data_IF_729584505479
#
_entry.id   IF_729584505479
#
_cell.length_a   1.000
_cell.length_b   1.000
_cell.length_c   1.000
_cell.angle_alpha   90.00
_cell.angle_beta   90.00
_cell.angle_gamma   90.00
#
_symmetry.space_group_name_H-M   'P 1'
#
loop_
_entity.id
_entity.type
_entity.pdbx_description
1 polymer ?
#
# COMPACT_ATOMS: atom_id res chain seq x y z
N UNK A 1 4.55 10.75 17.41
CA UNK A 1 3.30 11.02 16.69
C UNK A 1 1.97 10.98 17.84
N UNK A 2 1.15 12.11 17.79
CA UNK A 2 -0.28 11.89 18.45
C UNK A 2 -0.73 10.81 17.77
N UNK A 3 -1.09 10.43 16.62
CA UNK A 3 -2.02 8.96 15.97
C UNK A 3 -1.28 7.70 16.66
N UNK A 4 0.12 8.07 16.87
CA UNK A 4 0.43 6.20 17.35
C UNK A 4 0.29 5.21 18.01
N UNK A 5 -0.13 6.03 19.27
CA UNK A 5 -0.81 5.29 20.74
C UNK A 5 -2.38 4.22 19.78
N UNK A 6 -3.11 4.56 19.13
CA UNK A 6 -4.87 4.54 18.79
C UNK A 6 -4.08 3.53 17.76
N UNK A 7 -3.20 4.02 16.46
CA UNK A 7 -3.00 3.50 15.80
C UNK A 7 -1.92 1.62 15.56
N UNK A 8 -1.44 1.86 16.24
CA UNK A 8 -0.70 0.75 17.67
C UNK A 8 -2.04 -0.15 17.88
N UNK A 9 -2.83 0.12 18.88
CA UNK A 9 -3.98 -0.33 18.96
C UNK A 9 -4.85 -1.26 18.29
N UNK A 10 -4.83 -0.39 16.96
CA UNK A 10 -5.75 -0.92 16.06
C UNK A 10 -5.11 -1.73 15.41
N UNK A 11 -3.60 -1.71 15.29
CA UNK A 11 -3.13 -2.84 14.02
C UNK A 11 -2.66 -3.70 15.09
N UNK A 12 -2.87 -3.71 16.36
CA UNK A 12 -2.73 -5.21 17.03
C UNK A 12 -3.86 -6.03 16.63
N UNK A 13 -4.72 -6.15 16.08
CA UNK A 13 -5.90 -6.53 16.07
C UNK A 13 -5.52 -7.28 14.45
N UNK A 14 -5.43 -7.04 13.94
CA UNK A 14 -5.00 -6.93 12.74
C UNK A 14 -4.75 -8.89 12.46
N UNK A 15 -5.18 -9.34 10.83
CA UNK A 15 -4.56 -10.10 10.74
C UNK A 15 -3.19 -10.91 10.49
N UNK A 16 -3.06 -11.71 11.28
CA UNK A 16 -1.54 -12.27 11.24
C UNK A 16 -1.33 -12.56 9.79
N UNK A 17 0.08 -12.37 9.50
CA UNK A 17 0.71 -12.51 8.66
C UNK A 17 1.09 -13.93 8.05
N UNK A 18 0.41 -13.94 6.22
CA UNK A 18 0.28 -15.04 5.60
C UNK A 18 1.58 -15.46 4.76
N UNK A 19 2.52 -16.45 4.70
CA UNK A 19 3.65 -16.83 4.20
C UNK A 19 3.29 -17.45 2.80
N UNK A 20 1.99 -17.70 3.06
CA UNK A 20 2.03 -18.33 1.33
C UNK A 20 1.76 -17.02 0.12
N UNK A 21 1.92 -15.52 1.08
CA UNK A 21 1.18 -14.39 0.52
C UNK A 21 2.28 -13.54 0.33
N UNK A 22 3.32 -14.29 1.01
CA UNK A 22 5.44 -13.32 0.88
C UNK A 22 4.54 -12.42 2.12
N UNK A 23 3.87 -12.83 2.90
CA UNK A 23 3.59 -11.30 4.17
C UNK A 23 4.64 -11.11 4.86
N UNK A 24 5.22 -10.02 4.80
CA UNK A 24 6.59 -9.94 5.98
C UNK A 24 5.46 -8.37 6.82
N UNK A 25 5.99 -9.18 8.41
CA UNK A 25 5.24 -7.96 9.31
C UNK A 25 5.76 -6.56 9.44
N UNK A 26 5.44 -6.01 9.10
CA UNK A 26 5.88 -4.49 9.58
C UNK A 26 5.23 -3.86 10.70
N UNK A 27 5.91 -3.04 11.26
CA UNK A 27 5.00 -2.73 12.57
C UNK A 27 4.62 -1.40 12.12
N UNK A 28 3.55 -1.50 13.57
CA UNK A 28 2.72 -0.20 13.49
C UNK A 28 3.86 1.23 13.45
N UNK A 29 4.89 1.16 14.02
CA UNK A 29 5.69 2.28 13.46
C UNK A 29 6.12 2.83 12.19
N UNK A 30 6.43 1.57 11.56
CA UNK A 30 6.76 1.35 10.14
C UNK A 30 5.47 2.05 9.40
N UNK A 31 4.41 1.49 9.10
CA UNK A 31 3.13 1.62 8.59
C UNK A 31 3.18 3.57 8.79
N UNK A 32 3.18 4.15 10.35
CA UNK A 32 3.10 5.26 10.79
C UNK A 32 4.05 6.34 9.89
N UNK A 33 5.44 5.76 9.75
CA UNK A 33 6.60 6.54 9.18
C UNK A 33 6.18 6.68 7.70
N UNK A 34 5.84 5.88 7.23
CA UNK A 34 5.47 5.37 5.54
C UNK A 34 4.05 6.16 5.20
N UNK A 35 3.20 6.48 6.13
CA UNK A 35 1.74 7.43 5.96
C UNK A 35 2.35 8.38 5.95
N UNK A 36 3.51 8.98 6.99
CA UNK A 36 3.73 10.40 7.37
C UNK A 36 5.17 11.15 6.17
N UNK A 37 5.42 9.95 5.61
CA UNK A 37 6.56 10.38 4.48
C UNK A 37 5.65 10.38 3.44
N UNK A 38 4.47 9.85 3.15
CA UNK A 38 3.44 10.28 1.72
C UNK A 38 2.35 11.78 2.04
N UNK A 39 2.03 11.77 3.31
CA UNK A 39 1.87 13.16 3.75
C UNK A 39 2.82 14.42 3.70
N UNK A 40 4.32 14.24 3.99
CA UNK A 40 4.90 14.98 3.84
C UNK A 40 5.55 15.52 2.73
N UNK A 41 5.68 14.25 2.14
CA UNK A 41 6.55 14.24 0.80
C UNK A 41 5.68 14.66 -0.51
N UNK A 42 4.51 14.74 -0.80
CA UNK A 42 3.35 14.52 -1.75
C UNK A 42 2.13 15.48 -1.08
N UNK A 43 1.81 16.92 -2.00
CA UNK A 43 0.83 16.94 -1.88
C UNK A 43 -0.87 16.16 -2.01
N UNK A 44 -0.96 15.91 -1.06
CA UNK A 44 -2.36 14.57 -1.07
C UNK A 44 -3.74 15.86 -1.02
N UNK A 45 -3.73 16.79 -1.11
CA UNK A 45 -5.14 17.60 -1.38
C UNK A 45 -5.84 16.90 -2.83
N UNK A 46 -6.86 16.27 -3.01
CA UNK A 46 -7.77 16.25 -4.08
C UNK A 46 -7.35 15.24 -4.61
N UNK A 47 -6.57 14.40 -4.24
CA UNK A 47 -5.15 13.13 -4.82
C UNK A 47 -6.48 12.01 -4.62
N UNK A 48 -6.18 10.84 -5.74
CA UNK A 48 -6.97 9.62 -5.61
C UNK A 48 -5.49 8.28 -5.22
N UNK A 49 -5.39 7.91 -3.98
CA UNK A 49 -4.37 7.04 -3.73
C UNK A 49 -4.57 5.95 -3.64
N UNK A 50 -3.79 4.74 -4.15
CA UNK A 50 -4.07 3.15 -4.31
C UNK A 50 -2.92 2.68 -3.66
N UNK A 51 -3.38 1.73 -2.84
CA UNK A 51 -2.22 0.79 -2.33
C UNK A 51 -2.68 -0.70 -2.60
N UNK A 52 -1.75 -0.65 -3.03
CA UNK A 52 -1.56 -2.52 -3.97
C UNK A 52 -0.45 -3.39 -2.89
N UNK A 53 -1.51 -4.52 -2.54
CA UNK A 53 -0.88 -4.85 -1.39
C UNK A 53 -0.78 -4.02 0.23
N UNK A 54 -1.52 -4.11 0.74
CA UNK A 54 -1.69 -3.61 2.24
C UNK A 54 -1.40 -3.98 3.68
N UNK A 55 -1.02 -5.14 3.60
CA UNK A 55 -0.69 -6.35 4.85
C UNK A 55 -0.40 -5.50 5.80
N UNK A 56 0.67 -4.43 5.86
CA UNK A 56 1.08 -3.29 6.89
C UNK A 56 0.10 -2.40 6.98
N UNK A 57 -1.21 -2.31 6.56
CA UNK A 57 -2.00 -1.07 6.73
C UNK A 57 -1.47 -0.03 6.68
N UNK A 58 -0.72 0.66 6.11
CA UNK A 58 -0.66 1.87 5.79
C UNK A 58 -1.56 2.80 4.99
N UNK A 59 -2.55 1.99 5.04
CA UNK A 59 -4.10 2.77 4.41
C UNK A 59 -4.42 3.29 5.69
N UNK A 60 -4.76 2.88 6.81
CA UNK A 60 -5.15 2.66 8.13
C UNK A 60 -4.15 4.03 8.87
N UNK A 61 -2.99 3.88 8.62
CA UNK A 61 -2.24 5.18 9.23
C UNK A 61 -2.85 6.42 8.33
N UNK A 62 -2.53 6.32 6.89
CA UNK A 62 -2.84 7.43 6.33
C UNK A 62 -4.37 8.14 6.14
N UNK A 63 -5.28 7.52 6.47
CA UNK A 63 -6.85 7.30 6.96
C UNK A 63 -6.92 8.17 8.01
N UNK A 64 -6.09 7.82 8.99
CA UNK A 64 -5.92 8.59 10.57
C UNK A 64 -5.44 10.16 10.63
N UNK A 65 -4.25 10.26 9.63
CA UNK A 65 -3.65 11.65 9.46
C UNK A 65 -4.26 12.50 8.51
N UNK A 66 -5.09 11.54 7.63
CA UNK A 66 -5.56 12.65 6.13
C UNK A 66 -6.86 12.03 6.05
N UNK A 67 -7.86 12.14 6.89
CA UNK A 67 -9.02 12.04 6.74
C UNK A 67 -9.59 11.91 5.49
N UNK A 68 -9.48 13.31 4.62
CA UNK A 68 -10.11 13.81 3.60
C UNK A 68 -9.49 12.89 1.95
N UNK A 69 -8.59 12.32 2.32
CA UNK A 69 -7.92 11.44 1.58
C UNK A 69 -8.65 10.17 0.72
N UNK A 70 -8.72 10.37 -0.44
CA UNK A 70 -9.24 9.22 -1.44
C UNK A 70 -8.55 8.02 -1.43
N UNK A 71 -8.55 7.17 -0.31
CA UNK A 71 -8.01 5.90 -0.50
C UNK A 71 -8.93 5.05 -0.75
N UNK A 72 -7.81 4.15 -1.58
CA UNK A 72 -8.33 2.75 -2.07
C UNK A 72 -6.95 1.82 -1.91
N UNK A 73 -7.52 0.96 -1.51
CA UNK A 73 -6.51 -0.69 -1.29
C UNK A 73 -7.12 -1.46 -2.11
N UNK A 74 -6.20 -2.27 -2.99
CA UNK A 74 -6.83 -3.75 -3.38
C UNK A 74 -5.51 -4.85 -3.04
N UNK A 75 -5.89 -5.84 -2.77
CA UNK A 75 -5.46 -7.02 -2.25
C UNK A 75 -6.06 -8.22 -2.54
N UNK A 76 -5.45 -9.02 -2.47
CA UNK A 76 -5.64 -10.93 -2.19
C UNK A 76 -5.98 -11.30 -1.10
N UNK A 77 -5.90 -10.55 -0.05
CA UNK A 77 -5.99 -11.16 1.47
C UNK A 77 -7.31 -10.39 2.11
N UNK A 78 -8.37 -11.23 1.47
CA UNK A 78 -9.82 -11.06 1.95
C UNK A 78 -10.15 -10.67 3.43
N UNK A 79 -8.73 -11.76 4.59
CA UNK A 79 -8.85 -10.83 5.91
C UNK A 79 -8.70 -9.81 6.01
N UNK A 80 -7.57 -9.18 5.55
CA UNK A 80 -6.87 -7.77 5.26
C UNK A 80 -8.27 -6.49 4.83
N UNK A 81 -9.09 -7.34 3.81
CA UNK A 81 -9.77 -6.14 3.31
C UNK A 81 -10.98 -6.06 4.74
N UNK A 82 -11.37 -7.11 5.16
CA UNK A 82 -12.46 -7.52 5.89
C UNK A 82 -12.42 -6.42 7.11
N UNK A 83 -10.98 -6.66 7.77
CA UNK A 83 -10.38 -5.73 8.88
C UNK A 83 -10.18 -4.01 8.47
N UNK A 84 -10.24 -3.68 7.19
CA UNK A 84 -10.20 -2.41 6.63
C UNK A 84 -11.58 -1.95 6.92
N UNK A 85 -12.39 -2.73 6.59
CA UNK A 85 -13.90 -2.63 6.30
C UNK A 85 -14.70 -2.46 7.74
N UNK A 86 -14.27 -2.90 8.48
CA UNK A 86 -14.49 -3.20 10.10
C UNK A 86 -14.02 -2.08 10.66
N UNK A 87 -12.42 -1.32 10.05
CA UNK A 87 -12.14 0.23 10.35
C UNK A 87 -12.34 1.18 10.29
N UNK A 88 -13.40 0.93 8.56
CA UNK A 88 -14.44 1.85 7.78
C UNK A 88 -15.64 2.02 8.80
N UNK A 89 -16.41 0.94 9.19
CA UNK A 89 -17.78 1.31 9.96
C UNK A 89 -17.28 1.49 11.28
N UNK A 90 -16.23 1.76 12.21
CA UNK A 90 -16.04 1.69 13.35
C UNK A 90 -15.20 3.22 13.24
N UNK A 91 -15.05 3.86 12.56
CA UNK A 91 -14.23 5.33 12.76
C UNK A 91 -14.59 6.06 11.28
N UNK A 92 -15.80 5.64 10.61
CA UNK A 92 -16.34 6.60 9.70
C UNK A 92 -15.51 7.14 8.56
N UNK A 93 -14.61 6.45 8.20
CA UNK A 93 -13.78 5.96 7.30
C UNK A 93 -14.31 5.69 6.00
N UNK A 94 -13.78 6.06 4.84
CA UNK A 94 -14.08 5.86 3.27
C UNK A 94 -12.99 5.12 2.42
N UNK A 95 -12.31 4.42 2.91
CA UNK A 95 -11.26 3.23 1.86
C UNK A 95 -11.89 2.38 1.68
N UNK A 96 -11.79 2.96 -0.12
CA UNK A 96 -12.21 1.64 -0.82
C UNK A 96 -11.73 0.53 -0.86
N UNK A 97 -12.26 -0.76 -0.96
CA UNK A 97 -11.59 -2.13 -0.92
C UNK A 97 -12.38 -2.85 -2.18
N UNK A 98 -10.70 -3.45 -2.77
CA UNK A 98 -11.15 -4.12 -3.93
C UNK A 98 -10.30 -5.95 -3.75
N UNK A 99 -11.07 -6.80 -3.80
CA UNK A 99 -10.14 -7.87 -3.94
C UNK A 99 -9.49 -8.11 -5.49
N UNK A 100 -8.42 -8.46 -5.38
CA UNK A 100 -8.06 -8.31 -6.43
C UNK A 100 -6.35 -9.28 -6.33
N UNK A 101 -6.46 -10.17 -7.10
CA UNK A 101 -5.20 -11.14 -7.38
C UNK A 101 -4.44 -9.96 -8.81
N UNK A 102 -3.17 -10.16 -8.10
CA UNK A 102 -2.41 -9.36 -9.62
C UNK A 102 -1.66 -10.35 -10.34
N UNK A 103 -1.89 -11.45 -10.42
CA UNK A 103 -1.30 -12.14 -11.02
C UNK A 103 -2.18 -12.28 -12.41
N UNK A 104 -3.81 -12.13 -12.68
CA UNK A 104 -4.41 -11.40 -13.29
C UNK A 104 -4.94 -9.73 -13.64
N UNK A 105 -4.97 -9.26 -14.98
CA UNK A 105 -5.35 -7.89 -14.97
C UNK A 105 -6.42 -7.29 -13.67
N UNK A 106 -5.91 -6.00 -13.75
CA UNK A 106 -6.83 -4.95 -12.30
C UNK A 106 -8.13 -5.67 -13.22
N UNK A 107 -8.62 -4.74 -12.53
CA UNK A 107 -10.15 -4.38 -12.35
C UNK A 107 -10.61 -3.15 -13.32
N UNK A 108 -11.33 -3.21 -13.94
CA UNK A 108 -11.52 -1.99 -14.97
C UNK A 108 -11.78 -0.93 -14.35
N UNK A 109 -12.57 -0.46 -12.92
CA UNK A 109 -12.13 0.44 -12.37
C UNK A 109 -11.27 0.72 -11.19
N UNK A 110 -9.78 0.03 -11.88
CA UNK A 110 -8.60 0.57 -10.65
C UNK A 110 -7.89 0.82 -11.99
N UNK A 111 -8.20 0.70 -13.30
CA UNK A 111 -7.33 1.76 -14.30
C UNK A 111 -7.28 3.02 -14.44
N UNK A 112 -6.16 3.27 -14.84
CA UNK A 112 -6.35 4.89 -15.10
C UNK A 112 -6.97 5.75 -13.79
N UNK A 113 -6.99 5.80 -12.26
CA UNK A 113 -7.82 6.38 -11.83
C UNK A 113 -7.13 6.56 -11.03
N UNK A 114 -5.96 6.77 -10.37
CA UNK A 114 -5.02 7.37 -9.11
C UNK A 114 -3.94 8.11 -9.68
N UNK A 115 -3.40 9.07 -8.71
CA UNK A 115 -2.44 9.96 -8.97
C UNK A 115 -1.22 9.48 -8.27
N UNK A 116 -1.53 8.91 -7.07
CA UNK A 116 -0.24 8.01 -6.36
C UNK A 116 -0.38 6.66 -6.11
N UNK A 117 0.05 5.41 -6.79
CA UNK A 117 0.55 4.19 -5.94
C UNK A 117 1.65 4.13 -4.95
N UNK A 118 1.40 3.43 -4.14
CA UNK A 118 2.14 2.99 -3.05
C UNK A 118 2.19 1.79 -3.09
N UNK A 119 3.09 1.09 -3.15
CA UNK A 119 3.25 -0.13 -3.01
C UNK A 119 4.90 -1.11 -2.23
N UNK A 120 4.44 -2.15 -1.22
CA UNK A 120 5.60 -3.11 -0.86
C UNK A 120 5.19 -4.41 -1.31
N UNK A 121 5.88 -4.71 -2.62
CA UNK A 121 5.74 -5.64 -3.32
C UNK A 121 7.08 -7.14 -2.38
N UNK A 122 6.25 -8.37 -3.56
CA UNK A 122 7.11 -9.38 -2.74
C UNK A 122 8.68 -9.22 -3.43
N UNK A 123 9.80 -9.55 -2.08
CA UNK A 123 11.28 -9.42 -2.55
C UNK A 123 11.74 -10.24 -3.78
N UNK A 124 10.89 -10.01 -4.87
CA UNK A 124 11.90 -11.01 -6.06
C UNK A 124 11.72 -10.39 -6.87
N UNK A 125 12.20 -9.91 -8.32
CA UNK A 125 12.50 -9.73 -9.51
C UNK A 125 10.75 -9.81 -10.43
N UNK A 126 10.33 -11.12 -10.24
CA UNK A 126 9.29 -11.56 -10.88
C UNK A 126 7.99 -10.75 -9.60
N UNK A 127 7.88 -10.70 -8.78
CA UNK A 127 6.93 -9.98 -7.70
C UNK A 127 7.03 -8.41 -7.58
N UNK A 128 8.06 -7.63 -7.80
CA UNK A 128 8.54 -5.86 -8.49
C UNK A 128 7.78 -6.06 -9.62
N UNK A 129 8.30 -6.73 -10.43
CA UNK A 129 7.87 -6.50 -11.53
C UNK A 129 6.39 -6.17 -12.11
N UNK A 130 5.94 -7.69 -11.62
CA UNK A 130 4.44 -7.54 -11.55
C UNK A 130 3.54 -6.91 -11.13
N UNK A 131 3.68 -6.11 -9.53
CA UNK A 131 3.51 -5.04 -9.08
C UNK A 131 3.52 -3.44 -9.33
N UNK A 132 4.53 -3.66 -10.12
CA UNK A 132 4.96 -2.35 -10.89
C UNK A 132 4.32 -1.90 -11.78
N UNK A 133 4.10 -3.41 -13.03
CA UNK A 133 3.12 -2.93 -14.04
C UNK A 133 1.99 -2.73 -13.88
N UNK A 134 1.10 -3.50 -12.58
CA UNK A 134 -0.17 -3.31 -12.39
C UNK A 134 -0.41 -1.66 -11.49
N UNK A 135 0.59 -1.01 -11.08
CA UNK A 135 0.95 0.11 -10.19
C UNK A 135 0.71 1.00 -11.55
N UNK A 136 1.48 0.90 -12.95
CA UNK A 136 1.81 1.47 -13.93
C UNK A 136 0.37 1.58 -14.70
N UNK A 137 -0.56 0.55 -14.76
CA UNK A 137 -2.25 0.40 -15.77
C UNK A 137 -2.77 1.57 -14.61
N UNK A 138 -2.61 1.56 -12.92
CA UNK A 138 -3.69 2.36 -12.46
C UNK A 138 -3.45 3.80 -11.96
N UNK A 139 -2.41 4.37 -12.86
CA UNK A 139 -2.34 5.48 -12.76
C UNK A 139 -2.91 5.83 -14.07
N UNK A 140 -3.36 7.66 -13.58
CA UNK A 140 -3.95 8.31 -14.92
C UNK A 140 -2.75 8.78 -15.47
N UNK A 141 -3.53 8.91 -16.73
CA UNK A 141 -2.20 9.73 -18.27
C UNK A 141 -2.25 10.92 -17.88
N UNK A 142 -1.87 11.42 -17.13
CA UNK A 142 -1.28 13.03 -16.13
C UNK A 142 0.06 13.12 -15.95
N UNK A 143 0.38 14.17 -16.03
CA UNK A 143 1.71 14.85 -15.23
C UNK A 143 1.17 14.46 -13.51
N UNK A 144 2.76 14.67 -13.15
CA UNK A 144 2.96 14.45 -11.37
C UNK A 144 2.13 13.03 -10.93
N UNK A 145 1.72 12.58 -11.65
CA UNK A 145 1.62 10.81 -11.28
C UNK A 145 2.94 10.60 -10.78
N UNK A 146 2.28 9.26 -9.16
CA UNK A 146 3.81 8.38 -8.67
C UNK A 146 4.03 7.33 -8.27
N UNK A 147 4.86 6.33 -8.39
CA UNK A 147 4.60 5.18 -7.85
C UNK A 147 5.47 4.92 -6.51
N UNK A 148 5.32 5.06 -5.58
CA UNK A 148 6.32 4.59 -4.35
C UNK A 148 6.20 3.69 -3.88
N UNK A 149 7.29 2.59 -3.75
CA UNK A 149 7.61 1.67 -4.20
C UNK A 149 8.10 1.44 -2.81
N UNK A 150 7.94 0.79 -1.40
CA UNK A 150 8.87 0.71 -0.18
C UNK A 150 9.34 -1.07 -0.60
N UNK A 151 10.78 -0.35 -0.15
CA UNK A 151 12.13 -1.57 -0.53
C UNK A 151 12.79 -1.80 0.86
N UNK A 152 12.51 -3.10 1.66
CA UNK A 152 13.88 -3.12 2.71
C UNK A 152 14.88 -3.85 1.33
N UNK A 153 16.31 -2.61 1.58
CA UNK A 153 17.33 -3.27 1.93
C UNK A 153 18.18 -3.15 3.36
N UNK A 154 19.07 -4.77 3.07
CA UNK A 154 19.49 -4.88 3.85
C UNK A 154 21.20 -5.60 3.61
N UNK A 155 21.74 -5.29 4.12
CA UNK A 155 23.40 -6.15 3.87
C UNK A 155 23.57 -7.13 3.59
N UNK A 156 23.10 -8.61 3.73
CA UNK A 156 22.73 -9.67 3.69
C UNK A 156 22.22 -10.28 2.44
N UNK A 157 21.40 -9.38 1.81
CA UNK A 157 20.59 -9.07 0.62
C UNK A 157 21.00 -7.87 -0.72
N UNK A 158 22.20 -7.69 -0.90
CA UNK A 158 22.76 -6.84 -1.68
C UNK A 158 22.38 -7.37 -3.31
N UNK A 159 22.55 -8.82 -3.90
CA UNK A 159 22.18 -8.97 -4.92
C UNK A 159 20.28 -8.98 -5.33
N UNK A 160 19.86 -9.38 -4.37
CA UNK A 160 18.37 -8.29 -4.41
C UNK A 160 18.50 -6.96 -4.56
N UNK A 161 18.89 -6.59 -4.21
CA UNK A 161 18.61 -5.35 -4.19
C UNK A 161 19.03 -4.56 -5.58
N UNK A 162 20.02 -5.18 -6.33
CA UNK A 162 20.33 -5.37 -7.81
C UNK A 162 19.44 -5.67 -8.70
N UNK A 163 19.00 -7.30 -8.23
CA UNK A 163 17.84 -7.22 -8.94
C UNK A 163 16.70 -6.53 -9.43
N UNK A 164 16.25 -5.97 -8.00
CA UNK A 164 15.32 -4.63 -7.91
C UNK A 164 15.46 -3.63 -8.91
N UNK A 165 16.90 -3.17 -8.75
CA UNK A 165 16.85 -1.69 -9.76
C UNK A 165 17.20 -1.93 -11.23
N UNK A 166 17.29 -3.56 -11.85
CA UNK A 166 17.55 -3.64 -13.17
C UNK A 166 15.85 -3.83 -13.55
N UNK A 167 14.93 -4.13 -13.06
CA UNK A 167 13.56 -4.39 -13.01
C UNK A 167 12.67 -2.56 -13.57
N UNK A 168 13.73 -1.61 -12.80
CA UNK A 168 13.10 -0.49 -12.87
C UNK A 168 14.31 0.61 -13.84
N UNK A 169 14.47 0.03 -14.61
CA UNK A 169 15.59 0.02 -15.70
C UNK A 169 14.73 -0.46 -17.13
#
# INVERSE_FOLDING_TARGET
HPVFPHLSSILSQRPAPDRHLDHVAATPLTALKRALFLSNQYDLSDASVLLLGDHDMTSIALALLEPSLVLTVADIDERLLLFINGFNAEHGTGIRIFFTDLRVELPPGLHGQFDLVFTDPPYSEDGVGLFLQRAICALRERDFTRIILAYGYGEQQVSLGYKVQSVLH
#
